data_IF_870135620503
#
_entry.id   IF_870135620503
#
_cell.length_a   1.000
_cell.length_b   1.000
_cell.length_c   1.000
_cell.angle_alpha   90.00
_cell.angle_beta   90.00
_cell.angle_gamma   90.00
#
_symmetry.space_group_name_H-M   'P 1'
#
loop_
_entity.id
_entity.type
_entity.pdbx_description
1 polymer ?
#
# COMPACT_ATOMS: atom_id res chain seq x y z
N UNK A 1 -4.73 17.90 1.19
CA UNK A 1 -4.51 19.06 -0.35
C UNK A 1 -5.67 20.00 0.26
N UNK A 2 -5.21 20.98 0.62
CA UNK A 2 -6.11 21.96 0.72
C UNK A 2 -6.20 23.64 0.32
N UNK A 3 -5.63 23.15 -1.22
CA UNK A 3 -5.73 24.65 -2.36
C UNK A 3 -7.19 24.59 -2.41
N UNK A 4 -6.94 25.99 -2.45
CA UNK A 4 -8.29 26.56 -2.91
C UNK A 4 -8.87 26.53 -4.59
N UNK A 5 -10.08 26.05 -4.44
CA UNK A 5 -10.60 25.58 -5.85
C UNK A 5 -10.00 26.80 -6.51
N UNK A 6 -9.83 26.43 -8.16
CA UNK A 6 -9.93 27.98 -9.18
C UNK A 6 -11.03 28.37 -10.06
N UNK A 7 -10.93 29.47 -9.60
CA UNK A 7 -12.51 30.50 -9.93
C UNK A 7 -12.24 30.52 -11.35
N UNK A 8 -10.87 30.89 -12.32
CA UNK A 8 -11.09 31.33 -13.90
C UNK A 8 -10.00 30.50 -14.62
N UNK A 9 -10.24 30.23 -15.54
CA UNK A 9 -8.86 29.27 -16.41
C UNK A 9 -7.90 30.05 -16.54
N UNK A 10 -6.60 29.86 -16.08
CA UNK A 10 -5.66 30.78 -16.43
C UNK A 10 -5.13 31.19 -18.04
N UNK A 11 -5.72 30.44 -18.92
CA UNK A 11 -5.63 31.24 -20.46
C UNK A 11 -6.67 31.34 -20.80
N UNK A 12 -7.89 31.75 -20.95
CA UNK A 12 -8.42 31.90 -21.45
C UNK A 12 -9.20 32.75 -20.40
N UNK A 13 -9.51 33.46 -19.05
CA UNK A 13 -9.60 33.69 -18.07
C UNK A 13 -11.67 33.58 -18.01
N UNK A 14 -11.71 32.35 -18.63
CA UNK A 14 -13.51 32.35 -18.38
C UNK A 14 -13.82 31.53 -17.01
N UNK A 15 -15.14 31.67 -16.78
CA UNK A 15 -15.38 30.91 -15.23
C UNK A 15 -15.25 29.43 -15.28
N UNK A 16 -14.65 29.11 -14.50
CA UNK A 16 -14.85 27.23 -14.76
C UNK A 16 -15.78 26.88 -13.85
N UNK A 17 -16.37 26.02 -14.71
CA UNK A 17 -17.60 25.47 -13.94
C UNK A 17 -17.03 23.98 -13.27
N UNK A 18 -17.48 23.76 -12.36
CA UNK A 18 -17.20 22.41 -11.50
C UNK A 18 -18.06 21.53 -12.53
N UNK A 19 -17.44 20.46 -13.03
CA UNK A 19 -17.62 19.12 -13.19
C UNK A 19 -17.74 18.43 -12.02
N UNK A 20 -18.40 18.00 -11.68
CA UNK A 20 -18.71 17.23 -10.05
C UNK A 20 -18.52 15.83 -11.05
N UNK A 21 -17.08 15.62 -11.33
CA UNK A 21 -17.07 14.34 -11.79
C UNK A 21 -17.56 13.79 -10.49
N UNK A 22 -17.76 12.68 -10.42
CA UNK A 22 -18.35 11.61 -9.19
C UNK A 22 -17.36 11.27 -8.15
N UNK A 23 -17.49 11.68 -6.90
CA UNK A 23 -16.58 11.17 -5.73
C UNK A 23 -15.93 10.14 -5.92
N UNK A 24 -16.74 9.18 -6.88
CA UNK A 24 -16.09 8.08 -6.49
C UNK A 24 -15.91 7.57 -8.58
N UNK A 25 -14.96 9.00 -8.98
CA UNK A 25 -14.45 8.56 -9.98
C UNK A 25 -13.09 7.74 -9.53
N UNK A 26 -13.06 6.57 -9.65
CA UNK A 26 -11.65 6.00 -9.79
C UNK A 26 -10.68 6.51 -11.08
N UNK A 27 -9.77 7.18 -10.66
CA UNK A 27 -8.93 7.55 -11.52
C UNK A 27 -8.15 6.47 -12.27
N UNK A 28 -8.16 5.33 -11.43
CA UNK A 28 -7.25 4.18 -11.22
C UNK A 28 -8.38 2.68 -11.57
N UNK A 29 -8.19 2.48 -12.94
CA UNK A 29 -8.93 1.07 -13.31
C UNK A 29 -8.16 0.16 -12.26
N UNK A 30 -7.70 0.09 -11.06
CA UNK A 30 -7.39 -1.04 -10.54
C UNK A 30 -8.77 -2.84 -11.20
N UNK A 31 -7.40 -3.67 -10.87
CA UNK A 31 -8.88 -5.04 -11.38
C UNK A 31 -9.06 -5.64 -10.49
N UNK A 32 -8.32 -4.95 -9.26
CA UNK A 32 -8.70 -5.67 -7.86
C UNK A 32 -8.79 -4.34 -6.90
N UNK A 33 -9.78 -5.18 -5.60
CA UNK A 33 -10.02 -4.25 -4.28
C UNK A 33 -7.92 -4.11 -3.95
N UNK A 34 -7.39 -5.21 -3.77
CA UNK A 34 -6.38 -5.44 -3.13
C UNK A 34 -4.90 -5.13 -3.71
N UNK A 35 -5.01 -5.16 -5.21
CA UNK A 35 -4.53 -3.45 -6.43
C UNK A 35 -5.00 -1.90 -5.71
N UNK A 36 -5.63 -2.04 -5.33
CA UNK A 36 -5.83 -0.56 -5.42
C UNK A 36 -5.43 0.12 -3.91
N UNK A 37 -5.44 -1.41 -3.09
CA UNK A 37 -4.71 -1.10 -1.39
C UNK A 37 -3.26 -1.05 -1.65
N UNK A 38 -2.96 -2.00 -2.72
CA UNK A 38 -1.02 -1.84 -2.34
C UNK A 38 -0.92 -0.94 -3.61
N UNK A 39 -1.52 -0.48 -4.62
CA UNK A 39 -0.94 0.88 -5.21
C UNK A 39 -0.05 1.90 -4.64
N UNK A 40 -0.83 2.54 -3.78
CA UNK A 40 -0.33 3.53 -2.54
C UNK A 40 1.07 3.20 -2.11
N UNK A 41 1.88 1.47 -1.82
CA UNK A 41 2.65 1.39 -1.24
C UNK A 41 3.69 0.97 -2.45
N UNK A 42 4.74 1.52 -1.71
CA UNK A 42 6.02 2.07 -3.00
C UNK A 42 7.08 0.49 -3.06
N UNK A 43 7.67 -0.42 -3.54
CA UNK A 43 8.48 -1.06 -3.43
C UNK A 43 9.25 -1.16 -1.83
N UNK A 44 10.05 0.04 -2.05
CA UNK A 44 10.76 0.28 -0.72
C UNK A 44 10.20 0.15 0.78
N UNK A 45 8.66 0.37 0.97
CA UNK A 45 7.76 -0.02 1.71
C UNK A 45 7.28 -1.25 2.03
N UNK A 46 7.20 -2.08 1.49
CA UNK A 46 7.26 -3.72 1.29
C UNK A 46 8.13 -3.75 1.41
N UNK A 47 9.50 -4.05 1.08
CA UNK A 47 10.53 -4.30 1.57
C UNK A 47 11.00 -4.19 3.07
N UNK A 48 10.48 -3.02 3.55
CA UNK A 48 11.04 -2.50 4.38
C UNK A 48 9.69 -3.40 5.80
N UNK A 49 8.33 -4.02 5.42
CA UNK A 49 7.39 -4.30 6.13
C UNK A 49 7.70 -5.70 5.82
N UNK A 50 8.23 -6.19 5.14
CA UNK A 50 8.95 -8.05 4.81
C UNK A 50 9.81 -8.39 6.33
N UNK A 51 11.31 -7.30 6.11
CA UNK A 51 11.91 -7.12 7.18
C UNK A 51 11.11 -7.20 8.67
N UNK A 52 10.58 -6.31 8.99
CA UNK A 52 10.29 -6.38 10.35
C UNK A 52 9.14 -7.73 10.35
N UNK A 53 9.09 -8.16 9.82
CA UNK A 53 7.99 -9.52 9.50
C UNK A 53 9.01 -10.74 10.25
N UNK A 54 10.43 -10.39 9.07
CA UNK A 54 11.47 -11.32 9.55
C UNK A 54 11.91 -11.37 11.14
N UNK A 55 12.10 -10.27 11.29
CA UNK A 55 12.31 -10.22 12.66
C UNK A 55 11.95 -10.83 13.72
N UNK A 56 10.83 -10.61 13.39
CA UNK A 56 9.60 -12.14 14.33
C UNK A 56 9.72 -12.95 13.99
N UNK A 57 9.89 -13.77 13.08
CA UNK A 57 10.17 -14.91 12.75
C UNK A 57 11.39 -15.82 13.62
N UNK A 58 12.52 -14.56 13.37
CA UNK A 58 13.74 -14.88 13.61
C UNK A 58 13.50 -15.17 15.18
N UNK A 59 12.89 -14.16 15.92
CA UNK A 59 12.34 -13.98 17.40
C UNK A 59 11.31 -15.19 18.00
N UNK A 60 10.93 -16.34 16.95
CA UNK A 60 9.97 -17.06 17.41
C UNK A 60 10.97 -18.15 17.75
N UNK A 61 10.86 -18.65 19.23
CA UNK A 61 12.00 -19.59 19.87
C UNK A 61 11.38 -21.21 18.82
N UNK A 62 12.57 -21.60 18.03
CA UNK A 62 12.06 -23.00 18.19
C UNK A 62 12.77 -23.80 18.68
N UNK A 63 12.32 -25.12 19.52
CA UNK A 63 12.62 -25.96 20.83
C UNK A 63 13.76 -26.80 19.65
N UNK A 64 14.62 -27.14 19.69
CA UNK A 64 15.34 -28.07 19.18
C UNK A 64 14.41 -29.87 18.67
N UNK A 65 14.50 -30.06 17.19
CA UNK A 65 13.88 -31.04 17.25
C UNK A 65 13.86 -32.04 18.16
N UNK A 66 13.14 -32.42 18.36
CA UNK A 66 12.76 -33.45 19.37
C UNK A 66 13.55 -34.97 18.90
N UNK A 67 14.79 -35.43 19.54
CA UNK A 67 15.58 -36.74 19.31
C UNK A 67 14.65 -38.18 19.51
N UNK A 68 13.91 -38.30 18.64
CA UNK A 68 12.90 -39.38 18.81
C UNK A 68 14.01 -40.54 19.06
N UNK A 69 15.09 -40.68 17.92
CA UNK A 69 15.71 -42.21 18.46
C UNK A 69 17.23 -41.85 19.52
N UNK A 70 16.90 -43.19 20.77
CA UNK A 70 17.65 -43.06 21.25
C UNK A 70 18.96 -43.44 20.93
N UNK A 71 19.20 -43.85 19.60
CA UNK A 71 20.59 -43.92 19.20
C UNK A 71 21.47 -43.27 17.92
N UNK A 72 20.42 -42.27 17.93
CA UNK A 72 20.82 -40.88 17.18
C UNK A 72 22.20 -40.09 17.90
N UNK A 73 23.36 -40.03 17.84
CA UNK A 73 24.13 -39.16 18.25
C UNK A 73 24.53 -37.62 17.39
#
# INVERSE_FOLDING_TARGET
MSDPPLAACPRCTEPVNRIISAPNLNRYNFSSPTEAKYAKVTPREEIAKERELQKGYERIWLPPPVKHNPWEE
#
